data_IF_712629222127
#
_entry.id   IF_712629222127
#
_cell.length_a   1.000
_cell.length_b   1.000
_cell.length_c   1.000
_cell.angle_alpha   90.00
_cell.angle_beta   90.00
_cell.angle_gamma   90.00
#
_symmetry.space_group_name_H-M   'P 1'
#
loop_
_entity.id
_entity.type
_entity.pdbx_description
1 polymer ?
#
# COMPACT_ATOMS: atom_id res chain seq x y z
N UNK A 1 -6.69 18.08 -1.10
CA UNK A 1 -6.04 17.41 -1.63
C UNK A 1 -6.35 15.99 -1.21
N UNK A 2 -6.68 14.85 -1.30
CA UNK A 2 -6.74 13.86 -0.77
C UNK A 2 -6.25 12.52 -1.90
N UNK A 3 -4.94 11.96 -1.29
CA UNK A 3 -4.89 10.79 -2.01
C UNK A 3 -5.23 9.10 -1.40
N UNK A 4 -5.77 8.91 -2.30
CA UNK A 4 -6.29 6.85 -2.49
C UNK A 4 -5.22 6.25 -2.97
N UNK A 5 -4.97 5.42 -2.30
CA UNK A 5 -3.85 4.41 -3.23
C UNK A 5 -4.25 2.61 -2.88
N UNK A 6 -4.20 1.67 -3.77
CA UNK A 6 -4.00 0.31 -3.11
C UNK A 6 -3.06 -0.13 -3.68
N UNK A 7 -3.07 -1.52 -3.15
CA UNK A 7 -1.62 -2.14 -3.35
C UNK A 7 -1.62 -3.32 -3.41
N UNK A 8 -1.09 -4.00 -4.03
CA UNK A 8 -0.87 -5.34 -4.69
C UNK A 8 0.59 -6.01 -4.46
N UNK A 9 0.50 -7.17 -3.44
CA UNK A 9 1.46 -7.85 -2.62
C UNK A 9 1.93 -9.16 -3.46
N UNK A 10 2.81 -9.42 -2.90
CA UNK A 10 3.55 -11.21 -3.33
C UNK A 10 2.38 -11.84 -2.26
N UNK A 11 2.08 -11.76 -1.10
CA UNK A 11 1.14 -11.87 -0.37
C UNK A 11 0.73 -11.43 0.72
N UNK A 12 0.74 -12.49 1.84
CA UNK A 12 0.61 -11.93 3.28
C UNK A 12 2.04 -11.94 4.13
N UNK A 13 2.47 -11.25 5.02
CA UNK A 13 3.31 -11.57 6.06
C UNK A 13 3.73 -12.70 6.59
N UNK A 14 4.83 -13.57 7.07
CA UNK A 14 4.68 -14.64 7.62
C UNK A 14 4.42 -14.39 9.57
N UNK A 15 4.61 -13.80 9.78
CA UNK A 15 4.27 -12.81 11.37
C UNK A 15 4.14 -11.25 10.79
N UNK A 16 3.01 -11.00 11.76
CA UNK A 16 2.31 -9.66 11.73
C UNK A 16 3.38 -8.67 12.88
N UNK A 17 3.69 -9.28 13.91
CA UNK A 17 4.78 -9.05 14.80
C UNK A 17 6.02 -8.49 14.46
N UNK A 18 6.60 -9.49 13.04
CA UNK A 18 7.96 -8.92 13.18
C UNK A 18 8.35 -7.87 13.04
N UNK A 19 9.45 -7.21 13.28
CA UNK A 19 10.02 -5.79 13.03
C UNK A 19 10.33 -5.29 11.19
N UNK A 20 9.83 -4.14 10.45
CA UNK A 20 9.93 -4.17 9.70
C UNK A 20 10.99 -4.23 8.68
N UNK A 21 11.99 -4.27 9.96
CA UNK A 21 13.83 -4.59 9.18
C UNK A 21 13.47 -5.94 8.75
N UNK A 22 12.99 -6.93 9.08
CA UNK A 22 13.26 -8.67 9.01
C UNK A 22 12.42 -8.65 7.45
N UNK A 23 13.55 -8.19 5.95
CA UNK A 23 12.57 -7.92 5.11
C UNK A 23 12.13 -9.78 4.61
N UNK A 24 12.63 -10.34 4.85
CA UNK A 24 12.62 -11.85 4.69
C UNK A 24 11.08 -12.09 4.96
N UNK A 25 10.09 -11.93 5.89
CA UNK A 25 9.17 -12.13 7.01
C UNK A 25 8.07 -11.10 5.45
N UNK A 26 8.13 -9.84 5.35
CA UNK A 26 7.61 -9.31 4.50
C UNK A 26 7.24 -9.39 3.42
N UNK A 27 5.87 -8.82 2.50
CA UNK A 27 5.44 -9.72 1.04
C UNK A 27 6.18 -8.20 0.47
N UNK A 28 6.70 -8.44 -1.20
CA UNK A 28 7.53 -7.60 -1.75
C UNK A 28 5.97 -6.61 -2.80
N UNK A 29 6.05 -5.33 -2.68
CA UNK A 29 4.96 -4.46 -3.64
C UNK A 29 5.24 -5.00 -4.85
N UNK A 30 3.88 -5.33 -5.85
CA UNK A 30 4.23 -6.03 -7.18
C UNK A 30 3.29 -4.79 -8.14
N UNK A 31 2.17 -4.12 -7.67
CA UNK A 31 1.38 -3.19 -7.87
C UNK A 31 1.39 -2.10 -6.96
N UNK A 32 0.74 -1.07 -7.42
CA UNK A 32 0.02 0.31 -6.86
C UNK A 32 -0.66 0.78 -7.79
N UNK A 33 -1.35 1.44 -7.59
CA UNK A 33 -3.09 2.28 -8.02
C UNK A 33 -3.25 3.55 -7.40
N UNK A 34 -3.56 4.47 -7.66
CA UNK A 34 -3.78 5.25 -7.03
C UNK A 34 -4.60 6.91 -7.64
N UNK A 35 -5.53 7.64 -7.18
CA UNK A 35 -6.62 8.26 -6.97
C UNK A 35 -6.06 9.47 -6.61
N UNK A 36 -5.99 10.36 -6.73
CA UNK A 36 -6.10 12.03 -6.91
C UNK A 36 -7.65 12.97 -6.44
N UNK A 37 -8.10 13.32 -5.08
CA UNK A 37 -9.41 14.20 -5.18
C UNK A 37 -8.84 15.50 -4.59
N UNK A 38 -9.75 16.68 -5.03
CA UNK A 38 -9.75 18.08 -4.29
C UNK A 38 -10.37 17.36 -3.12
N UNK A 39 -10.63 18.79 -1.89
CA UNK A 39 -11.78 18.86 -1.09
C UNK A 39 -13.29 18.82 -1.46
N UNK A 40 -13.61 18.78 -2.31
CA UNK A 40 -15.07 18.84 -2.99
C UNK A 40 -15.08 17.97 -3.71
N UNK A 41 -14.22 16.83 -3.78
CA UNK A 41 -14.85 15.35 -4.06
C UNK A 41 -14.42 15.02 -5.98
N UNK A 42 -13.57 16.10 -6.47
CA UNK A 42 -13.60 15.91 -7.97
C UNK A 42 -12.05 15.21 -7.87
N UNK A 43 -12.08 14.53 -8.42
CA UNK A 43 -10.91 13.44 -9.36
C UNK A 43 -9.90 14.60 -10.39
N UNK A 44 -8.65 14.45 -9.48
CA UNK A 44 -8.11 15.39 -10.25
C UNK A 44 -6.68 14.36 -11.16
#
# INVERSE_FOLDING_TARGET
>A
MYLFFDTETTGLPKNWKAPVTDLNNWPRLVQLAYLLYDSDGNQI
#
